data_IF_779378600483
#
_entry.id   IF_779378600483
#
_cell.length_a   1.000
_cell.length_b   1.000
_cell.length_c   1.000
_cell.angle_alpha   90.00
_cell.angle_beta   90.00
_cell.angle_gamma   90.00
#
_symmetry.space_group_name_H-M   'P 1'
#
loop_
_entity.id
_entity.type
_entity.pdbx_description
1 polymer ?
#
# COMPACT_ATOMS: atom_id res chain seq x y z
N UNK A 1 2.49 34.96 -8.32
CA UNK A 1 1.87 33.43 -9.03
C UNK A 1 2.54 32.66 -8.43
N UNK A 2 2.19 31.26 -7.68
CA UNK A 2 3.15 30.23 -7.22
C UNK A 2 3.42 29.89 -8.39
N UNK A 3 4.94 29.42 -7.64
CA UNK A 3 5.93 28.97 -9.03
C UNK A 3 5.39 27.49 -9.38
N UNK A 4 5.83 26.90 -10.60
CA UNK A 4 5.48 25.93 -11.00
C UNK A 4 6.62 25.14 -10.65
N UNK A 5 6.43 23.68 -9.92
CA UNK A 5 7.46 23.02 -9.77
C UNK A 5 7.53 21.94 -11.33
N UNK A 6 8.79 22.20 -11.65
CA UNK A 6 9.53 21.69 -12.79
C UNK A 6 9.15 20.04 -13.11
N UNK A 7 9.50 19.34 -11.66
CA UNK A 7 8.70 18.19 -12.05
C UNK A 7 7.52 17.41 -11.72
N UNK A 8 6.65 18.57 -11.62
CA UNK A 8 5.52 18.18 -11.19
C UNK A 8 4.54 17.09 -11.65
N UNK A 9 4.78 16.73 -13.48
CA UNK A 9 4.42 15.75 -14.11
C UNK A 9 4.95 13.86 -13.56
N UNK A 10 6.32 14.16 -13.09
CA UNK A 10 6.84 12.98 -12.20
C UNK A 10 6.43 12.81 -10.75
N UNK A 11 6.32 13.54 -10.35
CA UNK A 11 5.60 13.68 -8.73
C UNK A 11 3.99 13.41 -8.90
N UNK A 12 3.53 13.44 -10.10
CA UNK A 12 2.28 13.06 -10.08
C UNK A 12 2.34 11.30 -10.70
N UNK A 13 2.84 11.04 -11.86
CA UNK A 13 3.74 9.88 -11.96
C UNK A 13 3.69 8.68 -10.78
N UNK A 14 4.78 8.98 -9.87
CA UNK A 14 5.08 8.49 -8.23
C UNK A 14 3.68 8.50 -7.43
N UNK A 15 2.83 9.27 -7.82
CA UNK A 15 1.98 9.30 -6.62
C UNK A 15 0.59 8.31 -7.27
N UNK A 16 0.49 8.25 -8.43
CA UNK A 16 -0.28 7.24 -9.03
C UNK A 16 0.20 5.72 -8.95
N UNK A 17 1.55 5.95 -9.21
CA UNK A 17 2.22 4.46 -9.03
C UNK A 17 2.29 3.77 -7.58
N UNK A 18 2.35 4.79 -6.00
CA UNK A 18 1.87 4.14 -5.20
C UNK A 18 0.65 3.80 -5.02
N UNK A 19 -0.73 4.74 -5.69
CA UNK A 19 -2.00 4.17 -5.60
C UNK A 19 -1.87 2.81 -6.29
N UNK A 20 -1.69 2.49 -7.35
CA UNK A 20 -1.71 1.58 -8.17
C UNK A 20 -1.06 0.01 -7.60
N UNK A 21 0.24 0.37 -6.61
CA UNK A 21 0.45 -0.78 -5.80
C UNK A 21 0.02 -0.70 -4.51
N UNK A 22 -0.67 0.20 -3.60
CA UNK A 22 -2.01 -0.22 -2.94
C UNK A 22 -2.91 -0.66 -3.22
N UNK A 23 -3.33 -0.84 -4.38
CA UNK A 23 -5.06 -1.31 -5.00
C UNK A 23 -4.29 -2.92 -5.32
N UNK A 24 -3.05 -3.07 -5.81
CA UNK A 24 -2.79 -4.01 -5.98
C UNK A 24 -2.38 -5.23 -4.64
N UNK A 25 -1.97 -4.29 -3.61
CA UNK A 25 -1.98 -5.14 -2.35
C UNK A 25 -3.41 -5.36 -2.21
N UNK A 26 -4.04 -4.58 -2.30
CA UNK A 26 -5.76 -4.76 -1.54
C UNK A 26 -6.17 -6.26 -1.86
N UNK A 27 -6.35 -6.50 -3.50
CA UNK A 27 -5.98 -7.61 -3.82
C UNK A 27 -5.41 -8.93 -3.60
N UNK A 28 -4.36 -8.66 -2.81
CA UNK A 28 -3.37 -9.96 -2.64
C UNK A 28 -4.48 -10.30 -1.17
N UNK A 29 -4.59 -8.85 -0.56
CA UNK A 29 -5.10 -8.97 0.69
C UNK A 29 -6.23 -9.98 0.69
N UNK A 30 -7.23 -9.43 -0.13
CA UNK A 30 -8.47 -10.33 -0.70
C UNK A 30 -8.87 -11.30 -0.33
N UNK A 31 -7.59 -12.02 -1.73
CA UNK A 31 -7.44 -13.41 -1.88
C UNK A 31 -6.59 -14.24 -0.74
N UNK A 32 -5.87 -14.13 0.37
CA UNK A 32 -5.59 -14.43 1.34
C UNK A 32 -6.88 -14.40 1.78
N UNK A 33 -7.66 -14.05 2.25
CA UNK A 33 -8.74 -13.92 3.09
C UNK A 33 -9.37 -14.84 2.45
N UNK A 34 -9.78 -15.03 1.69
CA UNK A 34 -10.96 -15.86 0.35
C UNK A 34 -10.32 -17.42 0.78
N UNK A 35 -8.69 -17.14 0.79
CA UNK A 35 -7.98 -18.38 0.48
C UNK A 35 -7.95 -19.20 2.02
N UNK A 36 -8.08 -18.38 3.54
CA UNK A 36 -8.35 -18.71 4.56
C UNK A 36 -9.36 -19.30 5.07
N UNK A 37 -10.70 -18.35 4.38
CA UNK A 37 -12.10 -19.06 4.98
C UNK A 37 -12.19 -20.16 4.00
N UNK A 38 -11.09 -20.86 2.61
CA UNK A 38 -11.62 -21.85 2.26
C UNK A 38 -10.71 -22.95 3.10
N UNK A 39 -9.68 -22.73 3.50
CA UNK A 39 -9.04 -23.62 4.39
C UNK A 39 -9.39 -24.03 5.40
N UNK A 40 -10.28 -23.54 6.10
CA UNK A 40 -11.18 -23.31 7.52
C UNK A 40 -12.26 -24.38 7.20
N UNK A 41 -12.68 -23.88 6.10
CA UNK A 41 -13.91 -25.03 5.28
C UNK A 41 -13.52 -26.86 4.90
N UNK A 42 -12.69 -26.73 4.37
CA UNK A 42 -11.41 -28.18 4.49
C UNK A 42 -10.89 -28.28 6.24
N UNK A 43 -10.86 -27.79 6.74
CA UNK A 43 -10.30 -28.03 7.89
C UNK A 43 -11.53 -28.76 9.13
N UNK A 44 -12.89 -27.78 8.31
CA UNK A 44 -14.05 -28.31 9.43
C UNK A 44 -14.62 -29.57 8.54
N UNK A 45 -14.41 -29.61 7.02
CA UNK A 45 -14.59 -31.36 6.63
C UNK A 45 -13.88 -32.29 6.72
N UNK A 46 -12.48 -32.02 7.16
CA UNK A 46 -11.55 -32.82 7.93
C UNK A 46 -11.89 -33.68 9.32
N UNK A 47 -12.45 -32.54 10.00
CA UNK A 47 -12.84 -33.01 11.25
C UNK A 47 -14.14 -34.28 11.40
N UNK A 48 -15.68 -33.53 10.30
CA UNK A 48 -16.47 -34.63 10.07
C UNK A 48 -15.93 -35.82 9.57
N UNK A 49 -14.90 -36.06 8.81
CA UNK A 49 -15.08 -36.84 8.27
C UNK A 49 -14.04 -38.06 9.36
N UNK A 50 -13.50 -37.52 10.18
CA UNK A 50 -12.93 -38.27 11.19
C UNK A 50 -13.96 -38.56 12.00
N UNK A 51 -14.89 -37.64 12.86
CA UNK A 51 -15.92 -37.99 13.61
C UNK A 51 -17.03 -38.64 12.93
N UNK A 52 -16.87 -38.83 12.11
CA UNK A 52 -18.05 -40.16 10.98
C UNK A 52 -17.10 -41.26 10.93
N UNK A 53 -15.63 -41.22 11.00
CA UNK A 53 -14.95 -42.74 10.81
C UNK A 53 -14.39 -43.34 12.33
N UNK A 54 -14.93 -42.39 13.35
CA UNK A 54 -14.98 -43.07 14.67
C UNK A 54 -16.68 -43.50 14.91
N UNK A 55 -17.43 -42.89 14.88
CA UNK A 55 -18.67 -43.62 14.89
C UNK A 55 -18.85 -44.65 14.14
N UNK A 56 -18.44 -45.03 12.71
CA UNK A 56 -18.67 -46.13 11.78
C UNK A 56 -17.49 -47.21 12.23
N UNK A 57 -16.76 -47.07 13.19
CA UNK A 57 -15.83 -48.25 14.21
C UNK A 57 -16.33 -49.13 15.47
N UNK A 58 -17.44 -48.14 15.36
CA UNK A 58 -18.33 -48.98 16.53
C UNK A 58 -19.30 -49.85 16.11
N UNK A 59 -19.27 -51.57 16.86
CA UNK A 59 -19.96 -52.39 16.45
C UNK A 59 -19.62 -53.01 15.01
N UNK A 60 -20.76 -53.43 14.08
CA UNK A 60 -20.67 -54.00 12.94
C UNK A 60 -19.77 -53.32 11.76
N UNK A 61 -18.50 -53.45 11.75
CA UNK A 61 -17.87 -52.69 10.66
C UNK A 61 -18.00 -52.47 9.32
N UNK A 62 -18.43 -51.87 8.49
CA UNK A 62 -18.54 -51.77 7.18
C UNK A 62 -17.10 -51.28 6.54
N UNK A 63 -16.39 -52.41 6.13
CA UNK A 63 -14.79 -51.93 5.70
C UNK A 63 -14.84 -51.12 4.30
N UNK A 64 -15.97 -51.14 3.30
CA UNK A 64 -16.19 -50.91 2.53
C UNK A 64 -16.31 -49.27 2.33
N UNK A 65 -16.86 -48.62 3.55
CA UNK A 65 -17.63 -47.30 3.82
C UNK A 65 -16.33 -46.89 4.53
N UNK A 66 -15.47 -47.50 5.41
CA UNK A 66 -14.58 -46.87 6.04
C UNK A 66 -13.73 -46.69 4.95
N UNK A 67 -13.19 -47.47 4.24
CA UNK A 67 -11.93 -47.29 2.80
C UNK A 67 -12.36 -45.97 1.95
N UNK A 68 -13.78 -46.20 1.79
CA UNK A 68 -14.01 -44.44 1.27
C UNK A 68 -13.77 -43.64 1.97
N UNK A 69 -14.47 -43.43 3.64
CA UNK A 69 -13.89 -42.43 4.34
C UNK A 69 -12.05 -42.38 4.55
N UNK A 70 -11.82 -42.84 4.41
CA UNK A 70 -10.22 -42.53 4.13
C UNK A 70 -9.81 -42.31 3.10
N UNK A 71 -10.15 -42.55 1.65
CA UNK A 71 -9.79 -42.17 0.72
C UNK A 71 -10.40 -40.89 0.56
N UNK A 72 -11.22 -40.56 0.94
CA UNK A 72 -11.88 -38.88 1.05
C UNK A 72 -11.34 -38.29 1.72
N UNK A 73 -10.48 -38.39 3.04
CA UNK A 73 -9.82 -37.83 3.92
C UNK A 73 -8.64 -37.01 3.18
N UNK A 74 -7.93 -38.27 2.37
CA UNK A 74 -6.62 -37.86 2.09
C UNK A 74 -6.97 -37.02 1.40
N UNK A 75 -7.97 -37.30 -0.10
CA UNK A 75 -8.09 -36.04 -1.01
C UNK A 75 -8.32 -34.49 -0.38
N UNK A 76 -8.90 -34.67 0.93
CA UNK A 76 -9.63 -33.48 2.03
C UNK A 76 -7.96 -33.03 2.65
N UNK A 77 -7.32 -33.98 3.22
CA UNK A 77 -5.77 -33.44 3.67
C UNK A 77 -4.93 -32.94 2.37
N UNK A 78 -4.28 -33.51 1.46
CA UNK A 78 -3.78 -33.14 0.15
C UNK A 78 -4.11 -31.72 -0.31
N UNK A 79 -5.43 -31.36 -0.19
CA UNK A 79 -6.11 -30.01 -0.65
C UNK A 79 -5.75 -28.77 0.47
N UNK A 80 -5.88 -29.94 1.65
CA UNK A 80 -5.00 -28.63 2.80
C UNK A 80 -3.63 -28.01 2.65
N UNK A 81 -2.85 -29.49 2.39
CA UNK A 81 -1.60 -28.78 2.33
C UNK A 81 -1.43 -27.96 0.95
N UNK A 82 -1.99 -28.25 -0.42
CA UNK A 82 -1.84 -27.36 -1.09
C UNK A 82 -2.30 -25.70 -0.91
N UNK A 83 -3.11 -25.61 0.07
CA UNK A 83 -4.52 -24.69 0.38
C UNK A 83 -3.22 -23.46 1.25
N UNK A 84 -2.57 -24.16 2.23
CA UNK A 84 -1.29 -24.03 2.99
C UNK A 84 0.06 -23.23 1.93
N UNK A 85 0.25 -23.95 1.23
CA UNK A 85 1.33 -23.74 0.87
C UNK A 85 0.75 -22.37 -0.05
N UNK A 86 0.00 -22.38 -1.06
CA UNK A 86 -0.80 -21.13 -1.82
C UNK A 86 -0.89 -19.76 -0.70
N UNK A 87 -1.40 -20.27 0.46
CA UNK A 87 -1.13 -19.16 1.46
C UNK A 87 0.07 -18.87 1.90
N UNK A 88 1.37 -19.81 2.22
CA UNK A 88 2.07 -19.02 2.86
C UNK A 88 2.89 -18.27 1.42
N UNK A 89 2.66 -18.56 -0.10
CA UNK A 89 2.76 -17.79 -1.37
C UNK A 89 2.32 -16.50 -0.85
N UNK A 90 1.00 -16.50 -0.97
CA UNK A 90 0.42 -15.10 -1.00
C UNK A 90 1.16 -14.29 0.45
N UNK A 91 1.30 -14.68 1.38
CA UNK A 91 2.02 -14.25 2.45
C UNK A 91 3.48 -13.10 2.11
N UNK A 92 4.29 -14.34 1.52
CA UNK A 92 5.45 -13.76 0.81
C UNK A 92 4.88 -12.19 -0.56
N UNK A 93 4.49 -12.68 -1.67
CA UNK A 93 3.28 -11.20 -2.34
C UNK A 93 3.13 -10.29 -1.39
N UNK A 94 2.43 -10.61 -0.47
CA UNK A 94 2.16 -9.52 0.06
C UNK A 94 3.22 -8.72 0.45
N UNK A 95 4.28 -9.47 1.02
CA UNK A 95 5.48 -8.53 2.27
C UNK A 95 6.20 -8.16 0.71
N UNK A 96 6.43 -9.12 -0.34
CA UNK A 96 6.87 -8.34 -1.67
C UNK A 96 6.25 -6.60 -1.61
N UNK A 97 5.40 -7.10 -1.81
CA UNK A 97 4.24 -5.66 -2.42
C UNK A 97 4.33 -4.65 -1.27
N UNK A 98 4.50 -5.24 0.13
CA UNK A 98 4.45 -3.95 1.13
C UNK A 98 5.60 -3.20 1.17
N UNK A 99 6.80 -4.11 0.67
CA UNK A 99 8.38 -3.23 0.49
C UNK A 99 8.25 -2.52 -0.46
N UNK A 100 7.60 -2.56 -1.65
CA UNK A 100 7.77 -1.71 -3.18
C UNK A 100 6.91 -0.44 -2.72
N UNK A 101 5.64 -0.78 -2.01
CA UNK A 101 4.95 0.40 -1.63
C UNK A 101 6.12 1.42 -1.12
N UNK A 102 6.14 0.39 -0.08
CA UNK A 102 7.30 1.61 1.17
C UNK A 102 8.47 2.12 0.09
N UNK A 103 9.09 1.78 -0.66
CA UNK A 103 10.19 2.37 -1.51
C UNK A 103 9.92 3.32 -2.36
N UNK A 104 8.72 3.14 -3.20
CA UNK A 104 7.83 4.06 -3.91
C UNK A 104 7.21 5.18 -3.61
N UNK A 105 6.47 5.27 -2.02
CA UNK A 105 6.53 6.41 -0.94
C UNK A 105 7.66 7.28 -0.98
N UNK A 106 8.74 6.25 -0.78
CA UNK A 106 9.96 7.33 -0.18
C UNK A 106 10.51 8.06 -1.32
N UNK A 107 10.73 7.67 -2.49
CA UNK A 107 10.72 8.10 -3.87
C UNK A 107 9.24 9.33 -3.99
N UNK A 108 8.38 9.29 -4.09
CA UNK A 108 7.75 10.19 -3.95
C UNK A 108 7.73 11.21 -3.08
N UNK A 109 7.81 11.09 -1.63
CA UNK A 109 8.48 12.46 -0.57
C UNK A 109 9.38 13.07 -1.14
N UNK A 110 10.60 12.21 -1.65
CA UNK A 110 11.66 12.86 -1.74
C UNK A 110 11.79 13.90 -3.34
N UNK A 111 10.72 13.73 -3.81
CA UNK A 111 10.15 15.07 -4.86
C UNK A 111 9.09 16.21 -4.23
N UNK A 112 8.29 15.89 -3.28
CA UNK A 112 7.73 16.20 -2.65
C UNK A 112 8.40 17.20 -2.10
N UNK A 113 9.75 16.77 -0.93
CA UNK A 113 10.59 18.10 -0.22
C UNK A 113 11.35 18.94 -1.12
N UNK A 114 11.49 18.27 -2.48
CA UNK A 114 12.14 19.56 -3.68
C UNK A 114 11.38 20.29 -3.88
N UNK A 115 9.95 19.71 -4.49
CA UNK A 115 8.85 20.94 -4.23
C UNK A 115 8.42 22.08 -3.08
N UNK A 116 8.60 21.47 -1.84
CA UNK A 116 8.70 22.44 -0.80
C UNK A 116 9.91 23.29 -0.99
N UNK A 117 11.16 22.83 -0.95
CA UNK A 117 12.28 23.41 -0.88
C UNK A 117 12.49 25.07 -1.92
N UNK A 118 11.80 24.38 -3.30
CA UNK A 118 11.34 25.26 -4.46
C UNK A 118 10.59 26.24 -4.17
N UNK A 119 9.49 26.30 -3.44
CA UNK A 119 8.69 27.29 -2.89
C UNK A 119 8.91 27.94 -2.37
N UNK A 120 9.65 27.21 -0.96
CA UNK A 120 10.08 28.59 -0.16
C UNK A 120 11.45 29.50 -0.22
N UNK A 121 11.97 29.19 -1.38
CA UNK A 121 13.73 29.85 -2.21
C UNK A 121 12.19 30.79 -2.86
N UNK A 122 11.78 30.13 -3.85
CA UNK A 122 11.03 32.15 -4.28
C UNK A 122 10.48 32.23 -3.84
N UNK A 123 9.45 32.07 -2.63
CA UNK A 123 9.07 33.23 -1.62
C UNK A 123 9.99 34.21 -1.11
N UNK A 124 11.20 33.32 -0.58
CA UNK A 124 12.04 34.31 -0.22
C UNK A 124 13.10 35.11 -1.41
N UNK A 125 13.22 35.34 -2.62
CA UNK A 125 13.20 35.77 -3.75
C UNK A 125 12.42 36.69 -3.84
N UNK A 126 11.00 36.63 -3.86
CA UNK A 126 10.29 37.46 -3.80
C UNK A 126 9.89 38.82 -2.85
N UNK A 127 9.97 37.96 -1.25
CA UNK A 127 10.03 38.99 -0.48
C UNK A 127 11.20 39.92 -0.72
N UNK A 128 12.72 39.25 -0.92
CA UNK A 128 13.78 40.28 -1.10
C UNK A 128 13.84 41.06 -2.39
N UNK A 129 12.73 40.88 -3.11
CA UNK A 129 12.39 42.03 -4.35
C UNK A 129 11.48 43.37 -3.79
N UNK A 130 10.65 42.32 -2.52
CA UNK A 130 9.55 43.69 -2.28
C UNK A 130 10.06 44.54 -1.43
N UNK A 131 11.17 43.74 0.04
CA UNK A 131 11.63 44.70 -0.12
C UNK A 131 12.50 45.91 -0.34
N UNK A 132 13.27 45.58 -1.55
CA UNK A 132 13.75 46.52 -2.11
C UNK A 132 13.44 47.88 -3.12
N UNK A 133 11.86 46.98 -3.45
CA UNK A 133 11.02 48.48 -4.11
C UNK A 133 10.57 48.68 -3.17
N UNK A 134 10.15 49.10 -1.78
CA UNK A 134 9.71 49.33 -0.73
C UNK A 134 10.88 50.55 -0.37
N UNK A 135 12.21 49.67 -0.21
CA UNK A 135 13.16 51.13 -0.07
C UNK A 135 13.52 51.81 -0.99
N UNK A 136 13.66 51.25 -2.48
CA UNK A 136 13.60 52.55 -3.26
C UNK A 136 12.70 53.13 -2.81
N UNK A 137 11.28 53.35 -2.69
CA UNK A 137 9.97 53.81 -2.63
C UNK A 137 10.16 55.06 -1.39
N UNK A 138 10.56 54.70 -0.45
CA UNK A 138 11.04 55.57 0.43
C UNK A 138 11.66 55.99 0.31
N UNK A 139 13.30 55.91 -0.23
CA UNK A 139 14.29 56.89 -0.37
C UNK A 139 13.95 57.84 -1.49
N UNK A 140 13.31 57.28 -2.47
CA UNK A 140 12.81 58.48 -3.30
C UNK A 140 11.72 59.77 -2.75
N UNK A 141 10.73 59.14 -1.75
CA UNK A 141 10.08 60.31 -1.15
C UNK A 141 10.66 60.57 -0.05
N UNK A 142 11.90 60.37 0.40
CA UNK A 142 12.86 61.28 1.17
C UNK A 142 13.40 62.19 0.40
N UNK A 143 13.78 61.92 -0.73
CA UNK A 143 14.64 62.76 -1.67
C UNK A 143 13.87 63.76 -2.14
N UNK A 144 12.59 63.53 -2.69
CA UNK A 144 11.11 64.64 -2.99
C UNK A 144 10.87 65.52 -2.04
N UNK A 145 11.02 65.24 -0.50
CA UNK A 145 10.26 66.18 0.43
C UNK A 145 11.64 67.09 0.73
N UNK A 146 13.05 66.15 0.84
CA UNK A 146 14.66 67.20 1.10
C UNK A 146 14.74 68.37 -0.67
N UNK A 147 14.06 68.23 -1.63
CA UNK A 147 14.29 68.81 -2.36
C UNK A 147 13.23 70.19 -2.58
N UNK A 148 12.06 69.35 -2.20
CA UNK A 148 10.65 70.47 -1.85
C UNK A 148 10.74 71.38 -0.91
N UNK A 149 11.95 72.26 -0.32
CA UNK A 149 11.95 73.34 0.85
C UNK A 149 13.15 74.15 -0.25
N UNK A 150 12.41 74.84 -0.77
CA UNK A 150 12.88 76.06 -1.43
C UNK A 150 12.01 76.51 -2.24
#
# INVERSE_FOLDING_TARGET
MTPKFSLQPVLDYRETRVEILEIELGRLMQSRQRGQTFLEALQSSRMRLLEEMGKRQIGEVDLFLLSRLRSNLQVVNQRIAEQEARLAELARQIAEKQQEIILAKQDAEALHKLKEQEIERYRKEEAQRENRLQDDLYISRAYRRSNGVG
#
